data_IF_826361941523
#
_entry.id   IF_826361941523
#
_cell.length_a   1.000
_cell.length_b   1.000
_cell.length_c   1.000
_cell.angle_alpha   90.00
_cell.angle_beta   90.00
_cell.angle_gamma   90.00
#
_symmetry.space_group_name_H-M   'P 1'
#
loop_
_entity.id
_entity.type
_entity.pdbx_description
1 polymer ?
#
# COMPACT_ATOMS: atom_id res chain seq x y z
N UNK A 1 -39.22 14.20 -8.83
CA UNK A 1 -38.09 14.81 -8.65
C UNK A 1 -36.13 13.61 -8.24
N UNK A 2 -35.97 13.19 -9.15
CA UNK A 2 -34.90 12.54 -8.93
C UNK A 2 -33.48 12.95 -8.37
N UNK A 3 -33.10 12.28 -7.16
CA UNK A 3 -32.48 12.44 -6.10
C UNK A 3 -30.97 11.53 -6.77
N UNK A 4 -30.00 12.06 -7.71
CA UNK A 4 -29.34 11.31 -8.63
C UNK A 4 -27.90 11.18 -7.93
N UNK A 5 -27.91 11.41 -6.69
CA UNK A 5 -26.58 11.23 -5.54
C UNK A 5 -26.34 10.33 -5.01
N UNK A 6 -27.23 8.92 -4.96
CA UNK A 6 -27.27 8.33 -4.20
C UNK A 6 -26.44 6.53 -4.69
N UNK A 7 -26.30 6.50 -6.32
CA UNK A 7 -25.95 5.85 -7.08
C UNK A 7 -24.20 5.57 -7.46
N UNK A 8 -23.37 6.19 -6.88
CA UNK A 8 -22.02 6.50 -6.79
C UNK A 8 -21.11 5.52 -5.39
N UNK A 9 -22.03 4.71 -4.72
CA UNK A 9 -21.34 4.23 -3.59
C UNK A 9 -21.44 3.03 -3.49
N UNK A 10 -21.60 1.92 -4.82
CA UNK A 10 -21.23 0.65 -4.57
C UNK A 10 -20.39 -0.01 -5.06
N UNK A 11 -19.19 0.44 -5.21
CA UNK A 11 -18.01 0.01 -4.83
C UNK A 11 -18.10 -0.42 -3.76
N UNK A 12 -18.13 -1.74 -2.83
CA UNK A 12 -18.02 -2.71 -1.96
C UNK A 12 -16.07 -2.42 -1.56
N UNK A 13 -15.61 -1.83 -0.83
CA UNK A 13 -14.32 -1.96 -0.46
C UNK A 13 -13.38 -3.51 -0.23
N UNK A 14 -13.10 -3.96 -1.19
CA UNK A 14 -12.53 -5.09 -0.71
C UNK A 14 -11.83 -5.13 0.36
N UNK A 15 -12.48 -4.82 1.87
CA UNK A 15 -12.17 -4.79 2.98
C UNK A 15 -10.95 -6.78 3.07
N UNK A 16 -10.39 -6.60 2.26
CA UNK A 16 -8.68 -7.80 2.27
C UNK A 16 -7.80 -6.57 2.82
N UNK A 17 -7.53 -6.87 3.83
CA UNK A 17 -6.08 -6.02 4.20
C UNK A 17 -5.00 -6.92 3.27
N UNK A 18 -4.03 -5.84 2.76
CA UNK A 18 -3.48 -6.62 1.92
C UNK A 18 -2.08 -6.33 2.90
N UNK A 19 -1.19 -7.18 3.05
CA UNK A 19 -0.27 -8.21 4.15
C UNK A 19 1.07 -7.50 2.81
N UNK A 20 1.66 -6.79 3.73
CA UNK A 20 3.18 -5.76 3.28
C UNK A 20 4.35 -5.72 4.44
N UNK A 21 5.29 -5.81 3.63
CA UNK A 21 6.70 -5.66 4.51
C UNK A 21 7.07 -4.26 4.11
N UNK A 22 7.84 -3.53 4.80
CA UNK A 22 7.83 -1.81 4.73
C UNK A 22 9.56 -2.14 5.28
N UNK A 23 10.47 -1.90 4.55
CA UNK A 23 11.67 -1.34 5.23
C UNK A 23 12.40 -0.14 4.91
N UNK A 24 12.88 0.60 5.60
CA UNK A 24 13.59 1.96 5.64
C UNK A 24 14.66 2.38 6.61
N UNK A 25 15.13 3.23 6.44
CA UNK A 25 16.26 3.82 7.55
C UNK A 25 15.69 4.68 8.58
N UNK A 26 15.57 5.04 9.50
CA UNK A 26 15.12 5.83 10.69
C UNK A 26 16.38 7.60 10.48
N UNK A 27 15.73 8.44 11.20
CA UNK A 27 16.50 9.24 11.26
C UNK A 27 17.87 9.32 12.06
N UNK A 28 17.71 7.97 12.48
CA UNK A 28 19.14 7.46 13.67
C UNK A 28 20.31 6.74 12.36
N UNK A 29 19.63 6.32 11.43
CA UNK A 29 20.53 5.71 10.78
C UNK A 29 20.33 3.93 10.78
N UNK A 30 19.21 3.29 11.70
CA UNK A 30 19.01 2.53 11.73
C UNK A 30 17.99 2.26 10.99
N UNK A 31 18.11 0.72 10.76
CA UNK A 31 16.81 0.28 9.49
C UNK A 31 15.67 -0.85 10.25
N UNK A 32 14.74 0.22 9.40
CA UNK A 32 13.22 -0.33 10.25
C UNK A 32 12.76 -1.23 9.68
N UNK A 33 12.49 -2.73 9.73
CA UNK A 33 11.11 -3.46 8.99
C UNK A 33 10.29 -3.66 9.50
N UNK A 34 9.10 -3.63 8.90
CA UNK A 34 7.72 -3.39 9.75
C UNK A 34 6.74 -4.50 8.77
N UNK A 35 6.14 -5.77 9.61
CA UNK A 35 5.20 -6.63 8.62
C UNK A 35 3.63 -6.09 8.91
N UNK A 36 3.15 -5.48 7.99
CA UNK A 36 2.02 -4.81 8.51
C UNK A 36 0.77 -5.06 7.22
N UNK A 37 -0.52 -4.52 7.70
CA UNK A 37 -1.39 -4.73 6.47
C UNK A 37 -1.28 -3.02 5.49
N UNK A 38 -1.94 -2.85 4.24
CA UNK A 38 -2.22 -1.30 3.84
C UNK A 38 -3.89 -1.36 3.86
N UNK A 39 -3.70 0.02 4.20
CA UNK A 39 -4.88 0.34 4.40
C UNK A 39 -5.86 0.87 3.42
N UNK A 40 -5.21 1.37 2.41
CA UNK A 40 -5.51 1.71 0.50
C UNK A 40 -4.45 1.34 0.10
N UNK A 41 -5.08 0.66 -1.06
CA UNK A 41 -4.14 -0.31 -2.02
C UNK A 41 -4.38 0.57 -3.50
N UNK A 42 -3.70 1.34 -4.87
CA UNK A 42 -3.72 1.64 -6.04
C UNK A 42 -3.10 0.98 -6.72
N UNK A 43 -2.77 1.51 -7.71
CA UNK A 43 -1.80 1.37 -8.70
C UNK A 43 -0.31 1.88 -8.72
N UNK A 44 -0.40 3.11 -7.92
CA UNK A 44 0.56 4.11 -7.81
C UNK A 44 1.20 4.27 -6.26
N UNK A 45 0.59 3.62 -5.30
CA UNK A 45 0.93 3.36 -3.99
C UNK A 45 -0.44 2.89 -2.82
N UNK A 46 0.41 2.84 -1.30
CA UNK A 46 -0.72 2.53 -0.36
C UNK A 46 -0.62 3.16 0.58
N UNK A 47 -1.39 2.97 1.39
CA UNK A 47 -0.63 3.55 3.32
C UNK A 47 -1.43 2.56 4.22
N UNK A 48 -0.43 2.47 5.00
CA UNK A 48 -0.39 1.78 5.95
C UNK A 48 -0.05 2.45 7.45
N UNK A 49 -0.49 1.88 8.65
CA UNK A 49 -0.21 2.06 9.59
C UNK A 49 1.38 1.85 10.80
N UNK A 50 1.71 2.76 11.43
CA UNK A 50 2.85 2.58 12.08
C UNK A 50 3.17 2.86 13.34
N UNK A 51 3.66 2.41 14.45
CA UNK A 51 4.04 3.36 15.63
C UNK A 51 5.74 4.30 15.42
N UNK A 52 6.35 4.21 14.06
CA UNK A 52 7.37 4.81 14.00
C UNK A 52 7.10 6.35 13.16
N UNK A 53 7.77 7.29 13.86
CA UNK A 53 7.60 8.21 13.04
C UNK A 53 8.34 8.60 11.55
N UNK A 54 7.94 8.41 10.57
CA UNK A 54 8.15 8.44 9.23
C UNK A 54 8.22 9.66 8.62
N UNK A 55 9.54 10.35 8.43
CA UNK A 55 9.49 11.73 7.83
C UNK A 55 8.85 11.92 6.42
N UNK A 56 8.23 12.66 5.80
CA UNK A 56 7.90 13.12 4.55
C UNK A 56 9.31 13.04 3.74
N UNK A 57 8.50 12.35 2.61
CA UNK A 57 9.94 12.15 1.45
C UNK A 57 10.68 10.88 1.68
N UNK A 58 10.16 10.23 2.89
CA UNK A 58 11.56 9.26 3.11
C UNK A 58 11.51 7.80 1.98
N UNK A 59 12.90 7.31 1.84
CA UNK A 59 12.45 6.71 0.57
C UNK A 59 12.68 4.91 1.55
N UNK A 60 11.58 4.34 1.07
CA UNK A 60 11.01 3.15 1.44
C UNK A 60 11.06 1.74 0.76
N UNK A 61 11.83 0.55 0.99
CA UNK A 61 10.88 -0.17 -0.10
C UNK A 61 9.78 -0.85 0.71
N UNK A 62 9.30 -1.57 -0.64
CA UNK A 62 7.68 -2.36 -0.25
C UNK A 62 7.93 -3.66 -0.83
N UNK A 63 7.38 -4.75 -0.27
CA UNK A 63 6.76 -5.85 -0.90
C UNK A 63 5.25 -6.17 -0.85
N UNK A 64 5.04 -6.20 -1.78
CA UNK A 64 3.60 -7.22 -1.23
C UNK A 64 3.35 -8.59 -2.13
N UNK A 65 3.20 -9.68 -0.99
CA UNK A 65 2.99 -10.91 -1.37
C UNK A 65 1.93 -11.62 -2.18
N UNK A 66 2.36 -12.16 -3.35
CA UNK A 66 1.68 -12.89 -4.17
C UNK A 66 0.70 -12.16 -4.92
N UNK A 67 1.20 -10.73 -5.53
CA UNK A 67 0.75 -9.81 -6.21
C UNK A 67 1.65 -8.84 -7.76
N UNK A 68 2.58 -9.68 -7.52
CA UNK A 68 3.09 -9.26 -8.46
C UNK A 68 2.96 -10.08 -9.68
N UNK A 69 3.36 -9.67 -11.01
CA UNK A 69 3.49 -10.40 -12.18
C UNK A 69 3.39 -12.11 -12.08
N UNK A 70 2.25 -12.05 -12.64
CA UNK A 70 1.88 -13.67 -12.89
C UNK A 70 2.81 -14.50 -13.84
N UNK A 71 3.61 -15.73 -13.86
CA UNK A 71 4.34 -16.34 -14.24
C UNK A 71 4.00 -17.57 -14.60
N UNK A 72 3.81 -17.86 -15.94
CA UNK A 72 3.56 -18.94 -16.87
C UNK A 72 4.04 -20.36 -15.99
N UNK A 73 2.82 -21.23 -15.01
CA UNK A 73 3.45 -22.28 -14.15
C UNK A 73 4.37 -21.84 -12.95
N UNK A 74 4.11 -20.78 -12.09
CA UNK A 74 4.66 -20.52 -10.89
C UNK A 74 3.59 -19.58 -10.02
N UNK A 75 2.58 -19.48 -10.81
CA UNK A 75 1.67 -18.49 -10.21
C UNK A 75 2.20 -16.98 -9.42
N UNK A 76 1.14 -16.11 -9.28
CA UNK A 76 1.46 -14.85 -9.04
C UNK A 76 2.83 -14.80 -8.12
N UNK A 77 3.90 -14.03 -8.26
CA UNK A 77 4.94 -13.72 -7.77
C UNK A 77 4.62 -12.41 -6.56
N UNK A 78 5.83 -12.05 -5.91
CA UNK A 78 5.47 -11.01 -5.06
C UNK A 78 5.85 -9.60 -5.69
N UNK A 79 4.97 -8.44 -5.52
CA UNK A 79 5.33 -7.09 -5.87
C UNK A 79 6.39 -6.40 -5.20
N UNK A 80 7.34 -6.06 -5.68
CA UNK A 80 8.59 -5.30 -5.11
C UNK A 80 8.87 -4.06 -5.71
N UNK A 81 8.74 -2.78 -5.08
CA UNK A 81 9.02 -1.71 -5.35
C UNK A 81 9.94 -0.54 -4.44
N UNK A 82 10.32 -0.08 -4.60
CA UNK A 82 11.13 1.45 -4.34
C UNK A 82 9.95 2.63 -4.05
N UNK A 83 9.63 3.16 -2.58
CA UNK A 83 8.43 4.24 -2.70
C UNK A 83 8.66 4.88 -1.80
N UNK A 84 8.14 6.51 -1.86
CA UNK A 84 8.77 7.79 -1.08
C UNK A 84 6.99 8.47 -0.57
N UNK A 85 7.63 8.27 0.84
CA UNK A 85 6.46 8.83 2.21
C UNK A 85 5.99 10.33 0.94
N UNK A 86 5.02 10.33 0.90
CA UNK A 86 4.56 11.52 0.31
C UNK A 86 3.04 11.79 1.30
N UNK A 87 2.76 11.36 2.45
CA UNK A 87 1.60 11.57 3.53
C UNK A 87 1.86 11.34 4.73
N UNK A 88 2.08 11.67 5.63
CA UNK A 88 2.11 11.26 7.09
C UNK A 88 1.19 12.08 7.96
N UNK A 89 -0.32 11.56 8.39
CA UNK A 89 -0.92 11.96 9.28
C UNK A 89 -0.76 10.98 10.60
N UNK A 90 -0.86 11.73 12.11
CA UNK A 90 -0.97 11.30 13.37
C UNK A 90 -2.42 10.88 13.75
N UNK A 91 -2.50 9.62 13.57
CA UNK A 91 -3.91 9.00 13.94
C UNK A 91 -3.52 8.31 15.70
N UNK A 92 -4.54 9.29 16.66
CA UNK A 92 -4.04 8.62 18.38
C UNK A 92 -2.88 8.29 18.52
N UNK A 93 -2.41 7.37 18.69
CA UNK A 93 -0.99 6.50 18.97
C UNK A 93 -0.51 5.76 18.21
N UNK A 94 -0.63 6.44 16.52
CA UNK A 94 0.12 5.69 15.10
C UNK A 94 0.13 6.99 13.98
N UNK A 95 1.12 6.20 13.36
CA UNK A 95 0.98 7.81 12.09
C UNK A 95 0.44 6.84 10.51
N UNK A 96 -0.37 7.24 10.02
CA UNK A 96 -0.99 6.63 8.92
C UNK A 96 -0.10 7.48 7.81
N UNK A 97 0.67 6.32 7.22
CA UNK A 97 2.14 6.82 5.69
C UNK A 97 1.32 6.31 4.77
N UNK A 98 1.50 7.23 3.98
CA UNK A 98 0.98 7.43 2.68
C UNK A 98 1.88 7.77 1.54
N UNK A 99 2.11 6.51 0.46
CA UNK A 99 3.55 5.95 -0.46
C UNK A 99 3.45 5.62 -1.19
N UNK A 100 3.85 6.51 -1.90
CA UNK A 100 3.92 6.39 -3.81
C UNK A 100 5.30 5.37 -4.14
N UNK A 101 4.97 4.42 -5.20
CA UNK A 101 5.51 3.55 -5.60
C UNK A 101 6.50 4.50 -7.16
N UNK A 102 8.06 4.21 -6.91
CA UNK A 102 8.55 4.49 -7.65
C UNK A 102 9.25 3.77 -8.99
N UNK A 103 8.73 4.40 -10.35
CA UNK A 103 8.96 3.27 -11.34
C UNK A 103 8.37 1.75 -11.52
N UNK A 104 7.50 1.79 -10.31
CA UNK A 104 6.92 0.64 -10.43
C UNK A 104 5.53 0.73 -10.73
N UNK A 105 4.67 0.03 -11.25
CA UNK A 105 3.37 -0.03 -10.83
C UNK A 105 2.54 -1.20 -10.52
N UNK A 106 1.96 -1.34 -9.35
CA UNK A 106 1.42 -2.37 -8.97
C UNK A 106 0.13 -3.17 -9.57
N UNK A 107 0.29 -4.31 -10.60
CA UNK A 107 -0.76 -4.90 -10.93
C UNK A 107 -1.79 -5.00 -10.43
N UNK A 108 -2.88 -4.21 -10.88
CA UNK A 108 -4.20 -4.39 -10.27
C UNK A 108 -5.28 -5.16 -10.83
N UNK A 109 -4.99 -6.52 -10.33
CA UNK A 109 -6.00 -7.56 -10.87
C UNK A 109 -7.76 -7.20 -9.93
N UNK A 110 -8.14 -7.04 -11.62
CA UNK A 110 -9.77 -7.11 -11.17
C UNK A 110 -9.78 -8.56 -10.73
N UNK A 111 -10.56 -8.37 -9.51
CA UNK A 111 -11.10 -10.27 -9.36
C UNK A 111 -12.42 -9.69 -10.61
N UNK A 112 -12.28 -10.48 -11.73
CA UNK A 112 -13.33 -10.46 -12.51
C UNK A 112 -13.27 -12.17 -12.03
N UNK A 113 -14.71 -12.54 -11.38
CA UNK A 113 -15.14 -13.64 -10.84
C UNK A 113 -14.96 -14.72 -11.86
N UNK A 114 -14.89 -15.68 -10.64
CA UNK A 114 -14.87 -17.13 -11.30
C UNK A 114 -16.03 -17.41 -9.98
#
# INVERSE_FOLDING_TARGET
MANADAERRTQKRVEAAVPIQVRWTDPHGETVEEFTEALEVSRRGLSFLTHHDVPMFTNLTVVIPGRGPMRPGEGPSDFFSTATVVRVLQEEKQYRIGVRFVGATLPMYSAESA
#
